data_IF_844422142909
#
_entry.id   IF_844422142909
#
_cell.length_a   1.000
_cell.length_b   1.000
_cell.length_c   1.000
_cell.angle_alpha   90.00
_cell.angle_beta   90.00
_cell.angle_gamma   90.00
#
_symmetry.space_group_name_H-M   'P 1'
#
loop_
_entity.id
_entity.type
_entity.pdbx_description
1 polymer ?
#
# COMPACT_ATOMS: atom_id res chain seq x y z
N UNK A 1 36.19 -12.55 6.81
CA UNK A 1 35.29 -12.54 6.74
C UNK A 1 34.11 -13.17 5.12
N UNK A 2 33.70 -14.26 5.38
CA UNK A 2 32.73 -14.83 4.21
C UNK A 2 31.47 -14.14 3.65
N UNK A 3 31.55 -14.34 2.51
CA UNK A 3 29.82 -13.65 2.13
C UNK A 3 28.85 -14.24 2.68
N UNK A 4 29.13 -15.09 3.71
CA UNK A 4 27.89 -15.93 4.36
C UNK A 4 27.85 -15.49 5.87
N UNK A 5 29.34 -14.52 6.63
CA UNK A 5 29.24 -14.06 8.14
C UNK A 5 28.79 -12.71 7.68
N UNK A 6 28.98 -12.22 6.23
CA UNK A 6 28.02 -10.61 6.53
C UNK A 6 26.50 -11.07 6.06
N UNK A 7 26.14 -11.78 5.51
CA UNK A 7 24.65 -12.07 5.04
C UNK A 7 24.06 -12.56 6.65
N UNK A 8 24.95 -13.26 7.10
CA UNK A 8 24.45 -13.47 8.65
C UNK A 8 24.38 -12.48 9.52
N UNK A 9 25.42 -11.37 9.65
CA UNK A 9 25.32 -10.64 10.25
C UNK A 9 23.90 -9.11 10.31
N UNK A 10 23.95 -9.24 8.78
CA UNK A 10 23.12 -8.84 8.20
C UNK A 10 21.24 -8.78 8.88
N UNK A 11 21.24 -10.25 8.42
CA UNK A 11 19.93 -10.86 8.75
C UNK A 11 19.75 -10.68 10.29
N UNK A 12 20.86 -10.50 11.35
CA UNK A 12 20.64 -10.31 12.76
C UNK A 12 20.41 -9.13 12.84
N UNK A 13 20.75 -7.72 12.02
CA UNK A 13 20.49 -6.32 12.23
C UNK A 13 19.29 -5.87 11.96
N UNK A 14 18.72 -6.79 10.53
CA UNK A 14 17.29 -6.74 10.19
C UNK A 14 15.98 -7.08 11.13
N UNK A 15 16.91 -8.59 12.13
CA UNK A 15 15.47 -9.59 12.89
C UNK A 15 15.68 -8.07 14.01
N UNK A 16 16.70 -7.77 14.38
CA UNK A 16 16.83 -6.59 15.83
C UNK A 16 16.23 -5.65 15.52
N UNK A 17 16.27 -4.91 14.35
CA UNK A 17 15.37 -3.49 14.06
C UNK A 17 14.23 -3.44 13.38
N UNK A 18 13.64 -4.69 13.40
CA UNK A 18 12.29 -4.74 12.35
C UNK A 18 11.14 -4.24 13.52
N UNK A 19 10.51 -3.64 12.92
CA UNK A 19 9.34 -3.12 13.13
C UNK A 19 8.17 -4.09 13.69
N UNK A 20 7.45 -4.66 14.38
CA UNK A 20 6.80 -5.61 14.63
C UNK A 20 5.38 -4.88 14.28
N UNK A 21 5.13 -4.09 14.28
CA UNK A 21 4.20 -3.81 13.26
C UNK A 21 3.96 -4.38 11.37
N UNK A 22 4.80 -3.83 11.19
CA UNK A 22 5.31 -4.57 10.33
C UNK A 22 5.82 -6.14 9.58
N UNK A 23 5.24 -6.99 10.62
CA UNK A 23 5.75 -8.37 10.81
C UNK A 23 4.54 -8.83 10.94
N UNK A 24 3.67 -9.36 9.31
CA UNK A 24 2.54 -10.06 9.31
C UNK A 24 3.21 -11.03 7.72
N UNK A 25 4.14 -11.51 7.73
CA UNK A 25 4.01 -12.61 6.29
C UNK A 25 3.19 -13.81 6.18
N UNK A 26 2.38 -13.89 5.23
CA UNK A 26 1.71 -15.34 4.95
C UNK A 26 2.70 -15.83 4.16
N UNK A 27 3.68 -15.41 4.04
CA UNK A 27 5.09 -16.43 3.27
C UNK A 27 5.53 -17.04 4.68
N UNK A 28 6.84 -18.00 4.26
CA UNK A 28 7.62 -18.56 5.02
C UNK A 28 9.04 -17.28 5.07
N UNK A 29 9.18 -16.85 6.70
CA UNK A 29 9.74 -16.24 7.03
C UNK A 29 11.51 -16.14 6.19
N UNK A 30 11.72 -17.29 6.38
CA UNK A 30 13.12 -17.40 5.36
C UNK A 30 13.30 -17.16 3.75
N UNK A 31 11.87 -17.00 3.17
CA UNK A 31 11.72 -16.36 2.07
C UNK A 31 11.75 -14.90 1.82
N UNK A 32 11.53 -14.40 2.69
CA UNK A 32 10.85 -12.76 2.94
C UNK A 32 12.41 -12.45 3.23
N UNK A 33 13.19 -13.05 4.37
CA UNK A 33 14.79 -12.38 4.71
C UNK A 33 15.55 -12.65 3.51
N UNK A 34 15.33 -13.73 2.36
CA UNK A 34 15.94 -14.31 1.46
C UNK A 34 15.62 -12.84 0.24
N UNK A 35 14.24 -12.76 0.27
CA UNK A 35 13.79 -10.94 -0.49
C UNK A 35 14.24 -9.83 -0.15
N UNK A 36 14.21 -10.00 1.19
CA UNK A 36 15.06 -8.82 1.50
C UNK A 36 16.43 -8.01 1.41
N UNK A 37 17.19 -9.09 1.19
CA UNK A 37 18.59 -9.39 1.48
C UNK A 37 19.50 -9.26 -0.39
N UNK A 38 18.16 -9.62 -0.90
CA UNK A 38 18.95 -10.37 -2.61
C UNK A 38 18.25 -9.39 -3.11
N UNK A 39 17.18 -8.42 -3.16
CA UNK A 39 16.68 -7.41 -3.44
C UNK A 39 17.17 -6.16 -3.55
N UNK A 40 17.47 -4.99 -4.71
CA UNK A 40 17.88 -3.87 -4.73
C UNK A 40 17.25 -3.37 -3.13
N UNK A 41 18.39 -2.86 -2.67
CA UNK A 41 18.50 -1.93 -1.53
C UNK A 41 17.64 -0.59 -1.98
N UNK A 42 16.94 -0.06 -1.44
CA UNK A 42 16.73 1.71 -1.06
C UNK A 42 17.93 2.09 -0.72
N UNK A 43 18.30 3.67 -1.90
CA UNK A 43 19.51 4.15 -1.85
C UNK A 43 19.09 5.87 -1.53
N UNK A 44 20.00 6.62 -1.37
CA UNK A 44 19.61 8.12 -1.23
C UNK A 44 18.60 8.38 -0.16
N UNK A 45 17.70 9.43 -0.77
CA UNK A 45 16.84 9.38 0.46
C UNK A 45 15.22 8.94 0.79
N UNK A 46 15.64 8.16 -0.43
CA UNK A 46 14.36 6.38 0.01
C UNK A 46 15.31 5.90 1.45
N UNK A 47 16.31 5.42 1.01
CA UNK A 47 16.79 4.90 2.49
C UNK A 47 16.96 5.88 3.15
N UNK A 48 17.05 6.85 3.72
CA UNK A 48 17.01 7.82 4.36
C UNK A 48 15.47 7.84 4.88
N UNK A 49 14.81 7.99 4.40
CA UNK A 49 12.88 7.69 4.93
C UNK A 49 12.73 6.22 5.56
N UNK A 50 13.36 5.29 5.04
CA UNK A 50 13.18 3.77 5.69
C UNK A 50 13.62 3.87 6.89
N UNK A 51 15.03 4.44 6.92
CA UNK A 51 15.80 4.11 8.07
C UNK A 51 15.10 5.01 9.48
N UNK A 52 14.78 6.42 9.42
CA UNK A 52 13.94 7.29 10.24
C UNK A 52 12.68 6.37 10.51
N UNK A 53 11.78 6.11 9.42
CA UNK A 53 10.34 5.47 9.64
C UNK A 53 10.71 4.14 10.69
N UNK A 54 11.61 3.32 10.45
CA UNK A 54 11.89 2.28 11.72
C UNK A 54 12.78 2.57 12.70
N UNK A 55 13.31 3.90 12.85
CA UNK A 55 13.78 4.32 14.33
C UNK A 55 12.72 4.81 14.93
N UNK A 56 11.41 5.74 14.29
CA UNK A 56 10.43 6.21 14.73
C UNK A 56 9.47 5.25 15.32
N UNK A 57 9.57 4.12 14.86
CA UNK A 57 8.21 2.86 14.54
C UNK A 57 7.15 3.16 13.90
N UNK A 58 7.28 3.68 13.03
CA UNK A 58 5.99 4.26 11.88
C UNK A 58 6.16 3.45 11.05
N UNK A 59 4.95 2.95 10.48
CA UNK A 59 4.67 1.48 9.53
C UNK A 59 5.16 2.58 7.88
N UNK A 60 6.04 2.11 6.89
CA UNK A 60 6.00 2.03 5.59
C UNK A 60 6.04 0.54 4.99
N UNK A 61 5.56 0.64 3.79
CA UNK A 61 5.71 -0.44 3.02
C UNK A 61 6.91 -1.22 3.50
N UNK A 62 7.21 -2.48 3.18
CA UNK A 62 8.20 -3.54 3.32
C UNK A 62 8.98 -3.52 2.20
N UNK A 63 10.44 -3.92 2.73
CA UNK A 63 11.32 -3.79 1.10
C UNK A 63 10.73 -4.57 -0.35
N UNK A 64 10.24 -5.86 -0.02
CA UNK A 64 9.54 -6.27 -0.67
C UNK A 64 8.58 -5.79 -1.98
N UNK A 65 7.72 -4.87 -0.97
CA UNK A 65 6.59 -4.60 -1.69
C UNK A 65 7.32 -3.09 -2.70
N UNK A 66 8.18 -2.26 -1.56
CA UNK A 66 9.24 -1.32 -2.27
C UNK A 66 9.92 -1.96 -3.35
N UNK A 67 10.40 -3.19 -3.97
CA UNK A 67 10.62 -3.60 -4.99
C UNK A 67 9.83 -3.52 -5.75
N UNK A 68 8.54 -4.11 -5.37
CA UNK A 68 7.71 -4.73 -6.65
C UNK A 68 7.11 -3.57 -7.01
N UNK A 69 6.98 -2.19 -6.63
CA UNK A 69 6.32 -0.94 -6.71
C UNK A 69 7.26 -0.04 -7.32
N UNK A 70 8.41 -0.06 -7.64
CA UNK A 70 9.46 0.23 -7.95
C UNK A 70 9.76 -0.65 -9.99
N UNK A 71 9.47 -1.72 -9.75
CA UNK A 71 9.26 -2.23 -10.90
C UNK A 71 7.81 -1.66 -11.93
N UNK A 72 6.56 -1.94 -10.99
CA UNK A 72 4.86 -1.14 -10.96
C UNK A 72 5.46 -0.10 -12.21
N UNK A 73 6.11 0.61 -11.33
CA UNK A 73 5.67 2.43 -11.47
C UNK A 73 7.07 2.16 -13.00
N UNK A 74 8.10 1.63 -13.01
CA UNK A 74 8.69 1.87 -14.19
C UNK A 74 8.21 0.73 -15.06
N UNK A 75 7.15 0.20 -15.03
CA UNK A 75 6.66 -0.58 -16.40
C UNK A 75 5.63 0.01 -16.75
N UNK A 76 4.00 0.08 -16.03
CA UNK A 76 3.45 0.89 -16.04
C UNK A 76 3.35 2.42 -16.31
N UNK A 77 4.19 3.15 -15.93
CA UNK A 77 4.53 4.76 -15.88
C UNK A 77 3.43 5.18 -15.89
N UNK A 78 2.40 5.10 -14.75
CA UNK A 78 1.03 5.72 -14.79
C UNK A 78 1.25 7.63 -14.75
N UNK A 79 0.57 8.14 -15.02
CA UNK A 79 0.22 9.58 -15.67
C UNK A 79 -0.42 10.49 -14.12
N UNK A 80 -1.48 9.33 -13.69
CA UNK A 80 -2.17 10.03 -12.40
C UNK A 80 -2.27 8.83 -11.62
N UNK A 81 -1.48 9.19 -10.56
CA UNK A 81 -1.42 8.31 -8.87
C UNK A 81 -2.27 8.94 -8.38
N UNK A 82 -3.36 7.97 -7.47
CA UNK A 82 -3.86 8.38 -6.28
C UNK A 82 -3.55 7.43 -5.17
N UNK A 83 -3.34 8.07 -3.81
CA UNK A 83 -3.02 7.29 -2.78
C UNK A 83 -3.81 7.48 -1.98
N UNK A 84 -4.13 6.76 -0.78
CA UNK A 84 -4.54 6.90 0.45
C UNK A 84 -4.49 6.11 1.50
N UNK A 85 -3.56 6.95 2.32
CA UNK A 85 -2.45 6.88 3.41
C UNK A 85 -1.21 7.01 2.83
N UNK A 86 -0.86 8.28 3.45
CA UNK A 86 0.70 8.94 3.03
C UNK A 86 1.66 8.79 4.10
N UNK A 87 1.32 8.50 4.88
CA UNK A 87 1.72 8.32 6.24
C UNK A 87 3.04 9.42 6.22
N UNK A 88 4.42 9.07 6.38
CA UNK A 88 5.45 10.08 6.08
C UNK A 88 5.86 10.75 4.75
N UNK A 89 5.43 9.59 3.54
CA UNK A 89 5.16 10.50 2.10
C UNK A 89 6.14 9.35 1.64
N UNK A 90 6.63 8.06 1.99
CA UNK A 90 7.74 7.32 1.70
C UNK A 90 7.31 6.96 0.31
N UNK A 91 5.58 5.99 0.24
CA UNK A 91 5.30 5.18 -0.57
C UNK A 91 5.27 6.56 -2.22
N UNK A 92 4.68 7.32 -1.80
CA UNK A 92 4.39 8.70 -2.87
C UNK A 92 5.49 9.16 -3.25
N UNK A 93 6.59 9.56 -2.47
CA UNK A 93 8.26 9.50 -3.49
C UNK A 93 9.15 8.50 -3.90
N UNK A 94 8.78 7.15 -3.06
CA UNK A 94 9.10 5.70 -3.98
C UNK A 94 8.02 5.98 -5.67
N UNK A 95 7.10 6.30 -5.30
CA UNK A 95 6.21 6.33 -7.13
C UNK A 95 6.50 7.12 -7.84
N UNK A 96 6.85 8.67 -6.92
CA UNK A 96 7.80 9.79 -7.58
C UNK A 96 8.91 9.70 -8.14
N UNK A 97 9.37 8.78 -7.90
CA UNK A 97 10.94 8.27 -8.54
C UNK A 97 10.86 7.43 -9.44
N UNK A 98 10.55 6.56 -8.95
CA UNK A 98 10.37 5.63 -10.37
C UNK A 98 8.74 6.13 -11.56
N UNK A 99 8.58 6.72 -11.76
CA UNK A 99 7.48 7.23 -12.24
C UNK A 99 7.28 8.28 -12.69
N UNK A 100 8.67 9.47 -13.18
CA UNK A 100 8.83 10.83 -13.88
C UNK A 100 7.94 11.71 -14.14
N UNK A 101 7.06 11.14 -15.09
CA UNK A 101 6.09 12.38 -15.66
C UNK A 101 4.99 11.78 -14.68
N UNK A 102 4.66 11.33 -13.54
CA UNK A 102 3.21 11.19 -12.63
C UNK A 102 2.92 12.25 -12.04
N UNK A 103 1.68 12.54 -11.68
CA UNK A 103 1.12 13.30 -10.86
C UNK A 103 0.34 12.77 -9.71
N UNK A 104 1.23 12.66 -8.73
CA UNK A 104 0.03 12.09 -7.29
C UNK A 104 -0.44 13.34 -6.46
N UNK A 105 -1.62 12.20 -6.40
CA UNK A 105 -2.45 13.31 -5.28
C UNK A 105 -2.21 12.25 -4.07
N UNK A 106 -2.01 12.63 -3.17
CA UNK A 106 -2.08 11.78 -1.75
C UNK A 106 -2.98 11.83 -0.30
N UNK A 107 -3.16 11.24 0.39
CA UNK A 107 -4.34 11.43 1.44
C UNK A 107 -4.28 10.96 2.44
N UNK A 108 -4.01 11.78 3.87
CA UNK A 108 -3.95 11.55 5.09
C UNK A 108 -4.79 12.16 6.53
N UNK A 109 -4.89 11.87 6.85
CA UNK A 109 -5.69 12.66 7.97
C UNK A 109 -4.98 12.71 9.43
N UNK A 110 -4.03 12.14 9.93
CA UNK A 110 -3.50 12.41 11.14
C UNK A 110 -2.26 13.58 10.90
N UNK A 111 -2.22 14.63 11.40
CA UNK A 111 -1.86 15.72 11.54
C UNK A 111 -0.17 15.87 11.96
N UNK A 112 0.16 14.34 13.02
CA UNK A 112 1.69 14.11 13.12
C UNK A 112 2.20 13.62 11.67
N UNK A 113 1.53 12.63 10.85
CA UNK A 113 2.13 12.24 9.69
C UNK A 113 2.24 13.25 8.37
N UNK A 114 0.96 14.03 8.15
CA UNK A 114 0.95 15.30 7.51
C UNK A 114 2.41 16.02 7.45
N UNK A 115 2.72 16.40 9.21
CA UNK A 115 4.07 17.19 9.31
C UNK A 115 5.57 16.66 8.85
N UNK A 116 5.43 15.13 8.90
CA UNK A 116 6.19 14.96 8.19
C UNK A 116 6.48 14.50 6.63
N UNK A 117 5.10 14.28 6.41
CA UNK A 117 5.18 14.24 4.66
C UNK A 117 5.38 15.72 3.76
N UNK A 118 4.90 16.23 4.57
CA UNK A 118 5.21 17.69 4.20
C UNK A 118 6.55 18.65 4.34
N UNK A 119 7.71 18.46 5.10
CA UNK A 119 9.21 18.26 5.33
C UNK A 119 9.64 17.41 4.03
N UNK A 120 9.21 15.86 3.97
CA UNK A 120 9.76 15.02 2.85
C UNK A 120 9.79 15.34 1.72
N UNK A 121 7.83 16.29 1.65
CA UNK A 121 8.04 16.59 0.09
C UNK A 121 8.94 17.61 -0.57
N UNK A 122 8.84 18.97 0.81
CA UNK A 122 9.59 20.09 0.47
C UNK A 122 11.23 19.64 0.08
N UNK A 123 11.27 18.33 0.68
CA UNK A 123 13.13 18.39 0.80
C UNK A 123 13.25 17.06 -0.20
N UNK A 124 12.23 16.83 -0.55
CA UNK A 124 12.56 15.15 -2.16
C UNK A 124 11.69 15.43 -2.93
N UNK A 125 10.52 16.20 -3.21
CA UNK A 125 9.80 16.10 -4.40
C UNK A 125 9.98 17.28 -5.07
N UNK A 126 11.89 17.02 -5.77
CA UNK A 126 12.04 17.89 -6.77
C UNK A 126 11.36 18.50 -8.40
N UNK A 127 10.50 17.42 -8.30
CA UNK A 127 9.82 17.46 -9.38
C UNK A 127 8.15 18.31 -9.27
N UNK A 128 8.25 18.59 -7.75
CA UNK A 128 6.65 19.09 -7.76
C UNK A 128 5.60 17.87 -8.43
N UNK A 129 5.82 16.58 -8.23
CA UNK A 129 4.66 15.80 -8.35
C UNK A 129 3.50 15.56 -7.84
N UNK A 130 3.63 15.60 -6.22
CA UNK A 130 3.17 15.50 -5.18
C UNK A 130 1.90 16.36 -4.60
N UNK A 131 0.66 16.06 -4.82
CA UNK A 131 0.12 16.99 -3.60
C UNK A 131 -0.99 16.23 -2.57
N UNK A 132 -0.57 16.82 -1.79
CA UNK A 132 -0.97 16.40 0.14
C UNK A 132 -2.64 16.74 0.14
N UNK A 133 -3.52 16.56 0.44
CA UNK A 133 -4.97 16.68 0.65
C UNK A 133 -4.89 16.29 2.22
N UNK A 134 -5.42 17.26 2.92
CA UNK A 134 -5.32 16.78 4.49
C UNK A 134 -7.07 16.69 4.68
N UNK A 135 -7.27 15.66 5.56
CA UNK A 135 -8.34 14.65 6.09
C UNK A 135 -8.91 13.54 5.75
N UNK A 136 -10.23 13.50 6.48
CA UNK A 136 -10.92 11.88 5.80
C UNK A 136 -10.97 11.67 4.62
N UNK A 137 -10.05 10.45 4.31
CA UNK A 137 -10.57 10.02 2.66
C UNK A 137 -12.28 9.89 2.34
N UNK A 138 -12.82 9.41 3.20
CA UNK A 138 -14.48 9.90 3.03
C UNK A 138 -15.15 10.69 2.50
N UNK A 139 -14.29 11.91 2.95
CA UNK A 139 -15.00 13.22 2.69
C UNK A 139 -14.06 13.88 1.58
N UNK A 140 -12.75 13.39 1.12
CA UNK A 140 -12.09 13.74 0.07
C UNK A 140 -12.36 13.22 -1.07
N UNK A 141 -12.20 11.42 -1.22
CA UNK A 141 -12.51 10.81 -2.29
C UNK A 141 -14.00 11.17 -3.14
N UNK A 142 -15.20 11.67 -2.53
CA UNK A 142 -15.99 12.08 -3.39
C UNK A 142 -15.59 13.65 -4.30
N UNK A 143 -14.93 13.95 -4.22
CA UNK A 143 -14.77 15.90 -4.32
C UNK A 143 -13.34 15.78 -5.46
N UNK A 144 -12.97 14.34 -5.58
CA UNK A 144 -11.80 14.16 -6.78
C UNK A 144 -12.36 13.81 -7.97
N UNK A 145 -12.07 14.28 -9.08
CA UNK A 145 -12.88 13.74 -10.05
C UNK A 145 -12.79 12.39 -10.88
N UNK A 146 -13.78 11.63 -11.63
CA UNK A 146 -13.90 10.38 -11.66
C UNK A 146 -13.10 10.67 -12.70
N UNK A 147 -12.93 8.58 -13.11
CA UNK A 147 -12.06 8.47 -14.21
C UNK A 147 -11.14 8.82 -14.84
N UNK A 148 -10.50 9.65 -13.98
CA UNK A 148 -8.84 10.17 -13.87
C UNK A 148 -7.68 9.44 -13.55
N UNK A 149 -7.76 8.44 -12.66
CA UNK A 149 -6.49 7.73 -11.92
C UNK A 149 -6.23 7.12 -12.78
N UNK A 150 -4.75 6.20 -13.45
CA UNK A 150 -4.21 5.38 -13.87
C UNK A 150 -4.05 4.13 -12.70
N UNK A 151 -3.54 4.51 -11.68
CA UNK A 151 -2.90 3.27 -10.56
C UNK A 151 -3.24 4.35 -9.33
N UNK A 152 -4.07 3.25 -7.93
CA UNK A 152 -4.54 3.93 -7.22
C UNK A 152 -3.75 3.10 -6.08
N UNK A 153 -3.19 3.36 -4.93
CA UNK A 153 -2.62 2.47 -3.94
C UNK A 153 -3.50 3.07 -2.56
N UNK A 154 -3.83 2.35 -1.97
CA UNK A 154 -4.73 1.75 -0.94
C UNK A 154 -3.90 1.29 0.23
N UNK A 155 -3.02 2.10 1.24
CA UNK A 155 -2.69 1.74 2.28
C UNK A 155 -3.19 2.72 3.57
N UNK A 156 -4.28 2.06 4.17
CA UNK A 156 -4.95 3.04 5.22
C UNK A 156 -5.80 2.01 6.19
N UNK A 157 -6.90 2.72 6.92
CA UNK A 157 -7.79 1.15 7.52
C UNK A 157 -8.05 0.74 6.83
N UNK A 158 -7.71 -0.50 6.99
CA UNK A 158 -8.42 -1.90 6.35
C UNK A 158 -9.83 -2.18 6.30
N UNK A 159 -10.57 -1.60 8.03
CA UNK A 159 -11.65 -1.64 7.81
C UNK A 159 -12.35 -1.16 7.30
N UNK A 160 -12.14 0.23 6.70
CA UNK A 160 -12.48 1.26 5.52
C UNK A 160 -12.18 0.59 4.33
N UNK A 161 -11.89 -0.39 3.58
CA UNK A 161 -11.37 -0.65 2.38
C UNK A 161 -12.64 -0.66 1.31
N UNK A 162 -13.58 -2.06 1.84
CA UNK A 162 -14.67 -1.81 1.41
C UNK A 162 -15.91 -0.69 0.77
N UNK A 163 -15.71 0.39 2.37
CA UNK A 163 -16.27 1.48 2.19
C UNK A 163 -15.76 2.59 1.04
N UNK A 164 -14.62 2.40 0.92
CA UNK A 164 -14.07 3.37 -0.02
C UNK A 164 -14.06 2.94 -0.99
N UNK A 165 -14.23 1.35 -1.68
CA UNK A 165 -14.20 0.87 -2.69
C UNK A 165 -15.05 1.99 -3.82
N UNK A 166 -16.51 2.05 -3.71
CA UNK A 166 -17.25 2.50 -4.71
C UNK A 166 -16.65 3.96 -4.85
N UNK A 167 -16.33 4.47 -4.07
CA UNK A 167 -15.61 5.91 -4.72
C UNK A 167 -14.68 5.80 -5.52
N UNK A 168 -13.62 5.21 -4.95
CA UNK A 168 -12.00 4.79 -5.69
C UNK A 168 -12.57 3.90 -7.13
N UNK A 169 -12.97 3.00 -7.23
CA UNK A 169 -13.59 2.75 -8.55
C UNK A 169 -14.37 3.47 -9.45
N UNK A 170 -14.52 4.59 -8.95
CA UNK A 170 -15.33 5.84 -9.93
C UNK A 170 -13.86 6.96 -10.28
N UNK A 171 -13.23 7.09 -9.45
CA UNK A 171 -11.80 7.45 -9.81
C UNK A 171 -10.87 7.07 -10.67
N UNK A 172 -11.05 5.39 -10.30
CA UNK A 172 -9.56 4.95 -11.42
C UNK A 172 -10.66 4.93 -13.11
N UNK A 173 -9.79 4.90 -13.68
CA UNK A 173 -10.04 4.69 -15.03
C UNK A 173 -10.41 3.19 -15.59
N UNK A 174 -11.21 3.14 -16.76
CA UNK A 174 -11.55 1.74 -16.82
C UNK A 174 -10.02 1.05 -18.07
N UNK A 175 -9.28 -0.23 -17.25
CA UNK A 175 -7.99 -0.84 -17.81
C UNK A 175 -7.02 0.19 -16.59
N UNK A 176 -7.09 0.66 -15.31
CA UNK A 176 -6.60 1.10 -14.50
C UNK A 176 -6.92 0.04 -13.24
N UNK A 177 -5.30 0.36 -12.88
CA UNK A 177 -4.79 -0.77 -11.29
C UNK A 177 -5.20 0.06 -10.39
N UNK A 178 -5.95 -0.70 -9.48
CA UNK A 178 -5.81 -0.35 -8.09
C UNK A 178 -5.62 -1.42 -6.96
N UNK A 179 -4.56 -1.15 -6.01
CA UNK A 179 -3.66 -1.64 -5.25
C UNK A 179 -4.22 -1.88 -3.83
N UNK A 180 -4.55 -2.69 -3.22
CA UNK A 180 -4.63 -3.11 -1.43
C UNK A 180 -3.72 -3.37 -1.18
N UNK A 181 -3.33 -2.55 0.43
CA UNK A 181 -1.94 -3.40 0.91
C UNK A 181 -2.51 -4.27 2.33
N UNK A 182 -1.89 -5.08 2.83
CA UNK A 182 -2.36 -5.49 4.27
C UNK A 182 -3.58 -6.07 3.92
N UNK A 183 -3.87 -7.18 3.42
CA UNK A 183 -5.40 -7.84 3.31
C UNK A 183 -5.70 -8.76 3.40
N UNK A 184 -4.53 -9.80 4.14
CA UNK A 184 -4.60 -11.17 5.08
C UNK A 184 -4.71 -10.88 6.37
N UNK A 185 -4.42 -9.59 7.25
CA UNK A 185 -4.39 -9.45 8.28
C UNK A 185 -3.44 -10.53 9.13
N UNK A 186 -2.55 -10.47 9.19
CA UNK A 186 -1.71 -11.92 9.65
C UNK A 186 -2.39 -13.46 9.26
N UNK A 187 -2.92 -13.38 8.39
CA UNK A 187 -3.43 -14.73 8.10
C UNK A 187 -4.59 -15.24 8.89
N UNK A 188 -5.49 -13.99 9.58
CA UNK A 188 -6.63 -14.20 9.81
C UNK A 188 -8.31 -14.26 8.95
N UNK A 189 -7.38 -13.42 7.89
CA UNK A 189 -8.74 -13.78 7.15
C UNK A 189 -9.08 -14.99 6.37
N UNK A 190 -8.03 -16.08 6.60
CA UNK A 190 -8.57 -17.36 6.37
C UNK A 190 -9.01 -18.28 7.28
N UNK A 191 -9.22 -17.88 8.50
CA UNK A 191 -9.88 -18.31 10.21
C UNK A 191 -11.25 -18.22 9.92
N UNK A 192 -11.90 -19.14 10.64
CA UNK A 192 -13.19 -19.35 11.43
C UNK A 192 -13.50 -18.20 12.49
N UNK A 193 -14.26 -17.22 12.20
CA UNK A 193 -14.81 -15.93 12.89
C UNK A 193 -14.58 -15.81 14.57
N UNK A 194 -15.20 -17.25 14.79
CA UNK A 194 -15.11 -17.69 15.95
C UNK A 194 -13.99 -17.31 16.97
N UNK A 195 -12.60 -17.64 15.70
CA UNK A 195 -11.49 -18.20 16.28
C UNK A 195 -10.52 -16.60 16.45
N UNK A 196 -11.03 -15.64 15.37
CA UNK A 196 -10.91 -14.13 15.58
C UNK A 196 -11.01 -13.67 16.94
N UNK A 197 -10.00 -12.98 17.29
CA UNK A 197 -9.80 -11.86 18.67
C UNK A 197 -10.89 -10.93 18.24
N UNK A 198 -11.85 -10.43 19.25
CA UNK A 198 -13.05 -9.35 19.43
C UNK A 198 -13.16 -8.44 18.72
N UNK A 199 -11.68 -7.85 18.74
CA UNK A 199 -11.10 -6.64 18.30
C UNK A 199 -10.55 -6.59 17.18
N UNK A 200 -9.99 -7.80 16.19
CA UNK A 200 -10.26 -7.99 14.99
C UNK A 200 -10.84 -8.06 13.82
N UNK A 201 -12.70 -8.42 14.97
CA UNK A 201 -13.68 -8.94 13.42
C UNK A 201 -14.35 -7.81 12.73
N UNK A 202 -14.19 -6.84 13.06
CA UNK A 202 -14.88 -5.40 12.13
C UNK A 202 -13.69 -5.62 11.13
N UNK A 203 -12.46 -5.78 10.96
CA UNK A 203 -11.80 -5.68 9.78
C UNK A 203 -11.74 -6.90 9.33
N UNK A 204 -11.74 -8.07 10.40
CA UNK A 204 -12.20 -9.38 9.34
C UNK A 204 -13.45 -9.11 8.79
N UNK A 205 -14.70 -8.75 8.88
CA UNK A 205 -15.73 -8.60 8.13
C UNK A 205 -15.32 -7.87 7.25
N UNK A 206 -14.80 -6.74 7.38
CA UNK A 206 -14.56 -5.87 5.83
C UNK A 206 -13.74 -6.29 4.94
N UNK A 207 -12.95 -7.22 5.58
CA UNK A 207 -11.72 -7.74 4.27
C UNK A 207 -12.81 -9.09 3.54
N UNK A 208 -13.89 -10.02 4.28
CA UNK A 208 -14.30 -10.71 3.65
C UNK A 208 -15.72 -10.49 2.53
N UNK A 209 -15.83 -9.40 3.18
CA UNK A 209 -17.09 -8.56 2.31
C UNK A 209 -16.20 -7.93 1.02
N UNK A 210 -14.94 -7.43 0.88
CA UNK A 210 -14.23 -6.74 0.20
C UNK A 210 -13.63 -7.70 -0.52
N UNK A 211 -13.84 -9.40 -0.28
CA UNK A 211 -13.25 -9.96 -1.48
C UNK A 211 -14.35 -10.49 -1.91
N UNK A 212 -15.48 -10.91 -1.38
CA UNK A 212 -16.97 -10.94 -1.44
C UNK A 212 -17.48 -10.08 -3.07
N UNK A 213 -17.13 -9.33 -2.62
CA UNK A 213 -17.70 -7.87 -4.03
C UNK A 213 -16.39 -8.05 -5.23
N UNK A 214 -15.33 -8.47 -4.99
CA UNK A 214 -14.20 -8.03 -6.18
C UNK A 214 -13.78 -9.84 -6.46
N UNK A 215 -13.28 -10.35 -5.67
CA UNK A 215 -12.93 -11.84 -6.09
C UNK A 215 -13.21 -12.70 -7.50
N UNK A 216 -15.09 -12.56 -7.59
CA UNK A 216 -15.56 -13.16 -8.82
C UNK A 216 -16.44 -12.23 -9.29
N UNK A 217 -16.17 -11.17 -8.86
CA UNK A 217 -16.76 -9.75 -9.96
C UNK A 217 -16.55 -9.89 -11.66
N UNK A 218 -17.72 -10.01 -12.17
CA UNK A 218 -17.00 -9.64 -13.93
C UNK A 218 -16.32 -8.27 -14.27
N UNK A 219 -16.73 -7.62 -13.67
CA UNK A 219 -16.53 -5.97 -13.99
C UNK A 219 -14.90 -5.88 -13.35
N UNK A 220 -14.49 -6.39 -12.40
CA UNK A 220 -13.04 -5.83 -12.23
C UNK A 220 -12.41 -7.13 -12.53
N UNK A 221 -10.72 -7.22 -12.56
CA UNK A 221 -10.40 -8.38 -12.57
C UNK A 221 -9.21 -8.65 -11.34
N UNK A 222 -9.42 -9.22 -10.52
CA UNK A 222 -8.64 -9.56 -9.13
C UNK A 222 -8.09 -10.38 -8.84
N UNK A 223 -6.62 -9.85 -8.44
CA UNK A 223 -5.73 -11.23 -7.48
C UNK A 223 -5.25 -10.86 -6.65
N UNK A 224 -4.98 -11.94 -5.81
CA UNK A 224 -4.62 -11.57 -4.59
C UNK A 224 -2.88 -12.21 -4.93
N UNK A 225 -2.11 -11.64 -4.18
CA UNK A 225 -0.53 -11.27 -4.18
C UNK A 225 0.00 -11.77 -2.60
N UNK A 226 0.64 -12.99 -2.57
CA UNK A 226 1.21 -13.56 -1.15
C UNK A 226 2.59 -12.54 -0.50
N UNK A 227 2.60 -11.13 -0.76
CA UNK A 227 3.32 -10.13 -0.54
C UNK A 227 3.22 -9.38 0.66
N UNK A 228 4.12 -9.52 1.71
CA UNK A 228 4.01 -8.81 2.96
C UNK A 228 3.06 -9.37 3.62
N UNK A 229 2.01 -8.83 4.11
CA UNK A 229 0.81 -8.67 4.33
C UNK A 229 -0.36 -9.22 4.02
N UNK A 230 -0.46 -9.46 2.26
CA UNK A 230 -1.08 -9.83 0.85
C UNK A 230 -1.13 -8.26 0.39
N UNK A 231 -1.59 -8.38 -0.81
CA UNK A 231 -1.80 -6.98 -1.59
C UNK A 231 -3.21 -7.99 -2.56
N UNK A 232 -4.01 -7.28 -2.42
CA UNK A 232 -5.39 -7.38 -3.61
C UNK A 232 -5.14 -6.50 -4.47
N UNK A 233 -5.10 -7.01 -5.86
CA UNK A 233 -4.98 -6.01 -6.97
C UNK A 233 -6.17 -6.29 -7.99
N UNK A 234 -6.56 -4.90 -8.08
CA UNK A 234 -8.17 -4.75 -9.05
C UNK A 234 -7.49 -4.13 -10.22
N UNK A 235 -8.28 -4.92 -11.37
CA UNK A 235 -8.17 -4.08 -12.21
C UNK A 235 -9.82 -3.77 -13.21
N UNK A 236 -9.66 -2.31 -13.40
CA UNK A 236 -11.27 -1.81 -13.66
C UNK A 236 -11.55 -2.54 -15.10
N UNK A 237 -12.34 -2.67 -15.18
CA UNK A 237 -13.01 -3.43 -16.98
C UNK A 237 -13.73 -2.52 -17.35
N UNK A 238 -15.06 -2.17 -16.67
CA UNK A 238 -16.32 -1.21 -17.52
C UNK A 238 -15.97 0.19 -16.45
N UNK A 239 -17.01 1.09 -17.04
CA UNK A 239 -17.39 2.14 -16.60
C UNK A 239 -17.74 2.11 -15.36
N UNK A 240 -19.04 1.25 -15.19
CA UNK A 240 -20.24 1.42 -13.74
C UNK A 240 -19.59 0.42 -13.86
N UNK A 241 -19.16 0.04 -12.38
CA UNK A 241 -18.44 -1.26 -11.39
C UNK A 241 -19.96 -1.53 -10.89
N UNK A 242 -20.51 -2.86 -10.95
CA UNK A 242 -21.42 -3.30 -10.06
C UNK A 242 -21.15 -4.14 -8.93
N UNK A 243 -21.27 -3.92 -7.61
CA UNK A 243 -20.20 -4.05 -6.34
C UNK A 243 -21.73 -4.59 -6.40
N UNK A 244 -22.24 -5.93 -6.32
CA UNK A 244 -23.02 -7.19 -5.88
C UNK A 244 -22.59 -7.18 -4.50
N UNK A 245 -24.09 -7.22 -3.48
CA UNK A 245 -23.97 -7.74 -1.96
C UNK A 245 -22.59 -6.35 -1.82
N UNK A 246 -22.98 -5.04 -1.50
CA UNK A 246 -22.89 -4.20 -0.52
C UNK A 246 -23.84 -3.60 -0.19
N UNK A 247 -24.50 -4.34 0.83
CA UNK A 247 -24.95 -3.26 1.95
C UNK A 247 -24.19 -2.14 2.46
N UNK A 248 -24.35 -0.87 2.19
CA UNK A 248 -23.28 0.39 2.82
C UNK A 248 -24.32 0.71 4.00
#
# INVERSE_FOLDING_TARGET
MSAYDIMDSMVESYSKNANHNMRRPVVKEEIVDFMRTRQAQNTGFLKELEEFAHQENIPVIPHETVAYFRLLMQTLQPKRILEVGTAIGFSALLMADNSPHSKITTIDRNEEMIGFAKENFAKYDYRQQIELLEGEAMDILPTLPDNTYDFIFMDSAKSKYIVFLPEVLKKVKVGGLIILDDIFQGGDVAKDIKDIRRGQRTIYKGLQRLFDATLDNPDVTASLVSMSDGLLMLRKNIENVDLKHIEI
#
